data_IF_040437459021
#
_entry.id   IF_040437459021
#
_cell.length_a   1.000
_cell.length_b   1.000
_cell.length_c   1.000
_cell.angle_alpha   90.00
_cell.angle_beta   90.00
_cell.angle_gamma   90.00
#
_symmetry.space_group_name_H-M   'P 1'
#
loop_
_entity.id
_entity.type
_entity.pdbx_description
1 polymer ?
#
# COMPACT_ATOMS: atom_id res chain seq x y z
N UNK A 1 -32.52 -14.49 27.99
CA UNK A 1 -31.11 -15.87 27.69
C UNK A 1 -30.90 -16.19 26.13
N UNK A 2 -30.17 -15.21 25.32
CA UNK A 2 -29.43 -15.80 24.27
C UNK A 2 -27.91 -16.70 24.20
N UNK A 3 -28.33 -17.86 24.51
CA UNK A 3 -26.86 -18.83 24.47
C UNK A 3 -25.97 -18.57 22.91
N UNK A 4 -24.64 -18.17 22.77
CA UNK A 4 -23.91 -18.04 21.86
C UNK A 4 -23.87 -19.50 21.06
N UNK A 5 -23.93 -19.36 19.45
CA UNK A 5 -23.88 -20.51 19.04
C UNK A 5 -22.47 -21.08 18.48
N UNK A 6 -21.59 -22.17 18.71
CA UNK A 6 -20.51 -22.10 18.99
C UNK A 6 -20.32 -22.53 17.67
N UNK A 7 -19.38 -22.23 16.85
CA UNK A 7 -18.61 -21.82 15.61
C UNK A 7 -18.56 -20.66 14.80
N UNK A 8 -18.99 -19.94 15.09
CA UNK A 8 -18.97 -18.33 14.14
C UNK A 8 -18.16 -17.35 15.10
N UNK A 9 -17.00 -17.95 14.92
CA UNK A 9 -15.96 -16.94 15.29
C UNK A 9 -16.04 -15.38 14.84
N UNK A 10 -16.21 -14.33 15.00
CA UNK A 10 -16.26 -13.21 14.23
C UNK A 10 -14.93 -13.33 13.77
N UNK A 11 -14.90 -13.05 12.11
CA UNK A 11 -13.80 -12.74 10.94
C UNK A 11 -13.01 -11.92 11.82
N UNK A 12 -12.09 -12.58 12.33
CA UNK A 12 -10.73 -12.13 12.98
C UNK A 12 -9.99 -11.06 12.18
N UNK A 13 -10.83 -10.09 11.72
CA UNK A 13 -9.96 -8.86 10.47
C UNK A 13 -8.68 -8.27 11.47
N UNK A 14 -8.05 -9.21 12.11
CA UNK A 14 -6.38 -8.93 12.51
C UNK A 14 -6.08 -8.30 11.20
N UNK A 15 -5.11 -7.67 11.25
CA UNK A 15 -4.45 -6.86 9.76
C UNK A 15 -3.87 -7.78 8.66
N UNK A 16 -3.62 -9.12 9.44
CA UNK A 16 -3.28 -9.99 8.16
C UNK A 16 -4.72 -10.43 7.45
N UNK A 17 -5.92 -10.32 8.10
CA UNK A 17 -6.95 -10.74 7.00
C UNK A 17 -6.91 -9.66 5.60
N UNK A 18 -6.95 -8.67 6.66
CA UNK A 18 -7.73 -7.50 5.22
C UNK A 18 -6.22 -7.48 3.83
N UNK A 19 -5.01 -7.80 4.64
CA UNK A 19 -3.67 -7.27 4.16
C UNK A 19 -3.24 -8.68 2.84
N UNK A 20 -3.95 -9.73 3.44
CA UNK A 20 -3.95 -10.82 2.57
C UNK A 20 -5.03 -11.03 1.56
N UNK A 21 -5.90 -10.48 1.81
CA UNK A 21 -7.08 -10.35 0.61
C UNK A 21 -7.06 -9.50 -0.08
N UNK A 22 -5.72 -7.80 0.17
CA UNK A 22 -5.17 -6.82 -0.62
C UNK A 22 -4.29 -7.55 -1.63
N UNK A 23 -3.32 -8.47 -0.86
CA UNK A 23 -2.61 -9.15 -1.95
C UNK A 23 -3.05 -10.28 -2.36
N UNK A 24 -3.63 -10.53 -2.23
CA UNK A 24 -4.58 -11.69 -3.20
C UNK A 24 -5.04 -11.08 -4.52
N UNK A 25 -5.76 -10.29 -4.10
CA UNK A 25 -6.40 -9.74 -5.42
C UNK A 25 -5.81 -9.00 -6.18
N UNK A 26 -4.75 -8.57 -5.87
CA UNK A 26 -3.40 -7.51 -6.24
C UNK A 26 -2.62 -8.32 -7.49
N UNK A 27 -1.95 -9.39 -6.52
CA UNK A 27 -1.20 -10.98 -7.49
C UNK A 27 -2.41 -11.47 -8.68
N UNK A 28 -3.81 -11.75 -8.42
CA UNK A 28 -4.48 -12.21 -9.40
C UNK A 28 -4.97 -11.44 -10.90
N UNK A 29 -5.14 -9.82 -10.52
CA UNK A 29 -5.57 -8.90 -11.04
C UNK A 29 -4.04 -8.93 -12.13
N UNK A 30 -3.03 -8.58 -11.80
CA UNK A 30 -1.54 -8.76 -12.25
C UNK A 30 -1.38 -10.23 -13.12
N UNK A 31 -1.63 -10.93 -12.76
CA UNK A 31 -1.34 -12.32 -13.77
C UNK A 31 -2.92 -12.36 -14.91
N UNK A 32 -3.80 -11.79 -14.94
CA UNK A 32 -4.75 -11.79 -15.70
C UNK A 32 -4.44 -10.56 -16.54
N UNK A 33 -4.72 -9.28 -16.10
CA UNK A 33 -4.92 -8.09 -16.54
C UNK A 33 -2.81 -7.74 -17.37
N UNK A 34 -1.87 -8.49 -16.65
CA UNK A 34 -0.83 -8.19 -16.93
C UNK A 34 -0.73 -6.86 -15.95
N UNK A 35 1.06 -7.19 -15.32
CA UNK A 35 1.27 -5.68 -14.73
C UNK A 35 1.54 -4.48 -15.29
N UNK A 36 1.19 -3.87 -14.40
CA UNK A 36 0.54 -2.10 -15.22
C UNK A 36 1.92 -1.62 -14.67
N UNK A 37 2.41 -0.73 -16.04
CA UNK A 37 3.57 -0.20 -16.24
C UNK A 37 3.79 1.33 -16.21
N UNK A 38 2.27 1.77 -16.13
CA UNK A 38 2.06 3.36 -16.03
C UNK A 38 1.43 3.44 -14.80
N UNK A 39 1.86 4.89 -14.13
CA UNK A 39 0.74 5.77 -13.03
C UNK A 39 -0.20 5.32 -13.03
N UNK A 40 -1.48 5.94 -14.21
CA UNK A 40 -2.64 5.48 -14.48
C UNK A 40 -3.03 4.16 -14.22
N UNK A 41 -2.25 3.07 -14.21
CA UNK A 41 -2.39 1.99 -14.74
C UNK A 41 -2.39 1.38 -12.91
N UNK A 42 -1.49 1.80 -12.36
CA UNK A 42 -1.12 2.02 -11.02
C UNK A 42 -2.26 2.20 -10.12
N UNK A 43 -2.87 3.28 -10.45
CA UNK A 43 -3.70 3.58 -9.39
C UNK A 43 -4.97 3.64 -9.78
N UNK A 44 -5.57 2.78 -11.38
CA UNK A 44 -6.54 1.95 -11.52
C UNK A 44 -6.68 0.61 -10.45
N UNK A 45 -5.38 0.14 -10.30
CA UNK A 45 -5.27 -0.71 -9.64
C UNK A 45 -6.09 -0.79 -8.57
N UNK A 46 -5.07 0.03 -7.52
CA UNK A 46 -5.16 0.66 -6.67
C UNK A 46 -7.12 0.51 -6.00
N UNK A 47 -7.68 1.49 -7.25
CA UNK A 47 -8.95 1.70 -6.87
C UNK A 47 -10.02 0.38 -6.80
N UNK A 48 -9.27 -0.39 -7.74
CA UNK A 48 -10.27 -1.42 -7.87
C UNK A 48 -10.14 -2.43 -6.78
N UNK A 49 -9.37 -2.56 -6.04
CA UNK A 49 -8.47 -3.37 -4.67
C UNK A 49 -9.31 -2.65 -3.80
N UNK A 50 -9.39 -1.31 -3.34
CA UNK A 50 -10.15 -0.70 -2.55
C UNK A 50 -11.18 -0.81 -2.63
N UNK A 51 -12.21 -0.80 -3.68
CA UNK A 51 -13.75 -0.94 -4.30
C UNK A 51 -13.58 -2.48 -3.61
N UNK A 52 -12.72 -3.66 -3.83
CA UNK A 52 -12.97 -5.38 -3.16
C UNK A 52 -13.00 -4.92 -2.10
N UNK A 53 -11.50 -4.55 -1.05
CA UNK A 53 -11.85 -4.68 0.44
C UNK A 53 -12.81 -4.27 1.37
N UNK A 54 -13.87 -2.58 0.54
CA UNK A 54 -15.01 -2.18 1.07
C UNK A 54 -15.86 -3.27 0.77
N UNK A 55 -16.15 -4.25 0.24
CA UNK A 55 -17.69 -4.82 -0.20
C UNK A 55 -16.90 -5.78 0.16
N UNK A 56 -15.98 -6.94 0.45
CA UNK A 56 -15.41 -7.90 0.96
C UNK A 56 -15.60 -8.28 3.00
N UNK A 57 -14.83 -6.86 3.20
CA UNK A 57 -14.29 -6.95 4.37
C UNK A 57 -14.96 -6.19 5.17
N UNK A 58 -15.79 -4.68 4.82
CA UNK A 58 -16.87 -4.07 5.45
C UNK A 58 -16.00 -2.79 6.22
N UNK A 59 -14.84 -2.80 5.97
CA UNK A 59 -13.91 -1.79 6.48
C UNK A 59 -13.70 -0.57 5.72
N UNK A 60 -13.58 0.35 6.68
CA UNK A 60 -13.50 1.89 6.42
C UNK A 60 -12.75 2.18 4.96
N UNK A 61 -13.16 2.83 4.51
CA UNK A 61 -12.44 3.94 2.72
C UNK A 61 -11.07 4.17 3.21
N UNK A 62 -10.70 4.76 4.15
CA UNK A 62 -9.38 4.94 4.48
C UNK A 62 -8.61 3.55 4.75
N UNK A 63 -9.40 2.18 5.51
CA UNK A 63 -8.10 1.58 5.71
C UNK A 63 -8.09 0.68 4.47
N UNK A 64 -9.50 0.87 3.71
CA UNK A 64 -9.15 -0.38 2.25
C UNK A 64 -8.08 0.45 1.02
N UNK A 65 -8.16 1.72 1.83
CA UNK A 65 -7.11 2.39 0.51
C UNK A 65 -5.78 2.17 0.83
N UNK A 66 -5.66 1.94 2.85
CA UNK A 66 -4.14 1.99 2.90
C UNK A 66 -3.54 0.73 2.87
N UNK A 67 -4.67 -0.47 2.54
CA UNK A 67 -3.94 -1.89 2.47
C UNK A 67 -4.02 -2.18 0.94
N UNK A 68 -4.58 -1.68 0.61
CA UNK A 68 -4.16 -1.55 -1.44
C UNK A 68 -3.49 -1.17 -1.74
N UNK A 69 -3.34 0.25 -1.20
CA UNK A 69 -2.22 0.47 -1.39
C UNK A 69 -0.91 0.02 -1.06
N UNK A 70 -0.57 -0.52 0.13
CA UNK A 70 0.75 -1.06 0.89
C UNK A 70 0.55 -2.23 -0.41
N UNK A 71 -0.29 -3.23 -1.21
CA UNK A 71 -0.35 -4.50 -1.61
C UNK A 71 0.02 -3.87 -2.49
N UNK A 72 -0.36 -3.31 -3.43
CA UNK A 72 0.10 -2.97 -4.94
C UNK A 72 1.64 -2.54 -4.87
N UNK A 73 2.15 -1.71 -4.58
CA UNK A 73 3.86 -1.33 -3.82
C UNK A 73 4.61 -2.41 -3.46
N UNK A 74 4.18 -3.23 -2.71
CA UNK A 74 5.07 -4.50 -2.20
C UNK A 74 4.47 -5.61 -3.29
N UNK A 75 3.82 -5.77 -4.11
CA UNK A 75 3.60 -6.42 -5.31
C UNK A 75 4.13 -5.78 -7.04
N UNK A 76 4.65 -4.87 -6.66
CA UNK A 76 5.08 -4.44 -8.02
C UNK A 76 6.43 -3.78 -7.37
N UNK A 77 7.26 -4.49 -6.10
CA UNK A 77 8.51 -3.63 -6.05
C UNK A 77 9.14 -4.44 -6.40
N UNK A 78 10.39 -3.59 -7.25
CA UNK A 78 11.51 -4.43 -7.89
C UNK A 78 12.68 -3.81 -7.04
N UNK A 79 12.72 -2.60 -6.03
CA UNK A 79 13.73 -1.94 -5.88
C UNK A 79 14.40 -2.48 -4.77
N UNK A 80 15.44 -1.96 -4.35
CA UNK A 80 15.92 -2.82 -3.07
C UNK A 80 15.80 -1.72 -1.94
N UNK A 81 15.25 -0.64 -2.04
CA UNK A 81 14.94 0.33 -1.66
C UNK A 81 13.34 0.11 -0.81
N UNK A 82 13.07 -0.17 1.12
CA UNK A 82 12.14 0.40 1.38
C UNK A 82 11.90 1.46 2.09
N UNK A 83 10.49 2.34 1.86
CA UNK A 83 10.47 3.33 2.02
C UNK A 83 9.14 3.27 3.55
N UNK A 84 9.90 3.45 4.68
CA UNK A 84 8.87 3.13 5.96
C UNK A 84 8.02 4.85 6.28
N UNK A 85 6.81 4.68 6.14
CA UNK A 85 6.17 6.32 6.58
C UNK A 85 5.68 5.95 7.79
N UNK A 86 6.12 5.84 8.78
CA UNK A 86 5.39 5.79 10.56
C UNK A 86 4.50 7.04 10.40
N UNK A 87 3.12 6.12 10.64
CA UNK A 87 2.17 6.62 10.70
C UNK A 87 2.34 7.80 12.30
N UNK A 88 3.30 7.99 13.00
CA UNK A 88 3.59 8.59 13.97
C UNK A 88 4.09 10.09 13.58
N UNK A 89 5.06 10.08 12.35
CA UNK A 89 5.27 11.38 11.84
C UNK A 89 5.37 11.39 10.52
N UNK A 90 4.04 12.35 10.00
CA UNK A 90 3.76 13.11 8.98
C UNK A 90 4.63 13.73 8.43
N UNK A 91 6.02 13.88 8.33
CA UNK A 91 7.17 14.85 8.22
C UNK A 91 8.49 14.57 7.84
N UNK A 92 8.10 12.92 7.41
CA UNK A 92 9.29 12.29 6.94
C UNK A 92 9.32 11.06 6.49
N UNK A 93 10.51 10.97 5.58
CA UNK A 93 10.12 9.66 5.21
C UNK A 93 12.06 8.97 5.71
N UNK A 94 11.57 7.90 6.09
CA UNK A 94 12.65 6.58 6.16
C UNK A 94 13.26 5.63 5.44
N UNK A 95 14.26 5.92 5.00
CA UNK A 95 14.58 4.98 3.34
C UNK A 95 15.69 4.35 4.49
N UNK A 96 15.38 2.97 4.64
CA UNK A 96 16.59 1.43 4.51
C UNK A 96 17.22 0.86 3.27
N UNK A 97 18.15 1.17 2.88
CA UNK A 97 18.82 1.01 1.97
C UNK A 97 19.88 -0.21 2.61
N UNK A 98 19.59 -1.34 1.72
CA UNK A 98 20.43 -3.15 1.82
C UNK A 98 21.96 -2.76 1.20
N UNK A 99 22.74 -2.80 3.08
CA UNK A 99 24.01 -2.61 3.03
C UNK A 99 24.12 -1.45 3.30
N UNK A 100 23.75 -0.31 3.60
CA UNK A 100 23.91 0.69 4.14
C UNK A 100 23.30 0.56 6.09
N UNK A 101 24.71 1.08 6.49
CA UNK A 101 24.32 0.66 8.21
C UNK A 101 23.69 1.90 9.16
N UNK A 102 23.17 2.82 8.17
CA UNK A 102 21.80 4.02 8.90
C UNK A 102 20.29 3.91 7.72
N UNK A 103 20.00 4.41 8.09
CA UNK A 103 18.47 5.51 7.73
C UNK A 103 18.96 6.43 7.63
N UNK A 104 18.11 6.27 6.42
CA UNK A 104 18.31 8.41 5.97
C UNK A 104 16.97 8.68 5.77
N UNK A 105 16.95 9.95 6.16
CA UNK A 105 15.39 10.35 6.77
C UNK A 105 15.85 11.51 5.72
N UNK A 106 14.61 11.39 5.20
CA UNK A 106 14.21 12.80 3.95
C UNK A 106 13.32 13.23 4.42
N UNK A 107 13.20 14.69 4.75
CA UNK A 107 11.88 15.66 5.10
C UNK A 107 11.23 15.81 4.28
N UNK A 108 9.83 15.77 4.62
CA UNK A 108 8.53 16.17 3.42
C UNK A 108 9.24 17.23 2.65
N UNK A 109 9.38 18.45 3.13
CA UNK A 109 9.84 19.32 2.52
C UNK A 109 11.25 18.92 1.19
N UNK A 110 12.35 18.30 1.88
CA UNK A 110 13.26 17.65 0.95
C UNK A 110 12.68 16.93 -0.36
N UNK A 111 11.83 16.27 0.29
CA UNK A 111 10.89 15.30 -0.47
C UNK A 111 9.88 15.79 -1.95
N UNK A 112 9.45 16.64 -1.27
CA UNK A 112 9.37 17.99 -2.19
C UNK A 112 9.82 18.38 -3.14
N UNK A 113 10.86 19.04 -2.74
CA UNK A 113 11.89 20.11 -3.31
C UNK A 113 12.37 19.09 -4.59
N UNK A 114 12.87 17.79 -4.31
CA UNK A 114 13.33 16.75 -5.08
C UNK A 114 12.29 16.24 -6.31
N UNK A 115 11.00 16.80 -5.45
CA UNK A 115 9.84 15.68 -6.71
C UNK A 115 9.49 17.24 -7.68
N UNK A 116 9.49 17.92 -7.11
CA UNK A 116 9.44 19.44 -7.97
C UNK A 116 11.03 19.51 -8.79
N UNK A 117 12.06 19.33 -8.23
CA UNK A 117 13.22 19.47 -9.25
C UNK A 117 12.88 18.40 -10.61
N UNK A 118 12.44 17.03 -10.15
CA UNK A 118 12.62 15.80 -11.20
C UNK A 118 11.29 16.39 -12.03
N UNK A 119 10.43 17.01 -11.82
CA UNK A 119 9.52 17.54 -12.83
C UNK A 119 9.77 18.51 -13.79
N UNK A 120 10.32 19.51 -13.24
CA UNK A 120 11.56 20.26 -14.11
C UNK A 120 12.38 19.94 -15.46
N UNK A 121 12.76 18.86 -14.52
CA UNK A 121 13.72 17.92 -16.10
C UNK A 121 13.29 17.24 -16.71
N UNK A 122 12.06 16.81 -16.43
CA UNK A 122 11.50 15.80 -17.42
C UNK A 122 10.58 16.46 -18.14
N UNK A 123 10.09 18.19 -18.15
CA UNK A 123 9.24 18.94 -18.82
C UNK A 123 10.07 19.86 -19.82
N UNK A 124 11.75 19.41 -19.48
CA UNK A 124 13.03 20.16 -20.86
C UNK A 124 13.21 18.98 -21.82
#
# INVERSE_FOLDING_TARGET
>A
MNCPVPGFAAPDFSRDFISDQAMAFVRHDISVSRKPTTTRGMQLLTERCTAHLQALCNCSPNTAETHSAQAVAEALHASPVTIDTDRSTTFALFLQVRGHPKSVVITTEELMRFLMNRAQLASS
#
